data_IF_493479166645
#
_entry.id   IF_493479166645
#
_cell.length_a   1.000
_cell.length_b   1.000
_cell.length_c   1.000
_cell.angle_alpha   90.00
_cell.angle_beta   90.00
_cell.angle_gamma   90.00
#
_symmetry.space_group_name_H-M   'P 1'
#
loop_
_entity.id
_entity.type
_entity.pdbx_description
1 polymer ?
#
# COMPACT_ATOMS: atom_id res chain seq x y z
N UNK A 1 0.54 17.10 11.06
CA UNK A 1 -0.71 16.58 10.27
C UNK A 1 -0.78 17.35 9.10
N UNK A 2 -1.21 16.80 8.01
CA UNK A 2 -1.48 17.83 7.28
C UNK A 2 -2.03 19.02 6.87
N UNK A 3 -1.56 20.29 6.46
CA UNK A 3 -1.24 21.58 6.15
C UNK A 3 -2.77 22.00 5.57
N UNK A 4 -3.81 22.44 6.25
CA UNK A 4 -4.38 23.10 5.68
C UNK A 4 -4.78 24.01 3.87
N UNK A 5 -3.75 24.66 4.29
CA UNK A 5 -3.09 25.29 2.73
C UNK A 5 -2.71 24.11 1.84
N UNK A 6 -2.14 23.21 2.09
CA UNK A 6 -1.67 22.30 1.01
C UNK A 6 -2.86 21.13 0.60
N UNK A 7 -4.20 21.51 1.08
CA UNK A 7 -5.85 20.60 0.70
C UNK A 7 -5.70 21.48 -0.41
N UNK A 8 -5.73 20.36 -1.66
CA UNK A 8 -6.13 20.68 -2.99
C UNK A 8 -7.85 20.64 -3.06
N UNK A 9 -8.31 21.61 -4.19
CA UNK A 9 -9.75 21.63 -4.19
C UNK A 9 -10.62 21.12 -4.27
N UNK A 10 -9.99 19.58 -5.15
CA UNK A 10 -10.76 18.65 -4.95
C UNK A 10 -11.44 17.79 -3.42
N UNK A 11 -10.31 17.61 -3.23
CA UNK A 11 -9.86 17.22 -1.42
C UNK A 11 -11.21 18.48 -0.28
N UNK A 12 -10.88 19.72 -0.73
CA UNK A 12 -12.24 20.46 -0.50
C UNK A 12 -13.38 20.40 -0.12
N UNK A 13 -13.25 20.01 -1.73
CA UNK A 13 -14.98 19.46 -1.95
C UNK A 13 -15.51 18.57 -1.66
N UNK A 14 -14.78 17.43 -1.82
CA UNK A 14 -15.19 16.02 -0.87
C UNK A 14 -15.31 16.35 0.61
N UNK A 15 -14.42 16.83 0.97
CA UNK A 15 -14.39 17.37 2.33
C UNK A 15 -15.99 18.44 2.79
N UNK A 16 -16.44 19.64 1.74
CA UNK A 16 -17.50 20.00 2.04
C UNK A 16 -18.92 18.73 1.63
N UNK A 17 -18.55 18.00 0.64
CA UNK A 17 -19.63 16.83 0.41
C UNK A 17 -19.88 15.99 2.00
N UNK A 18 -19.02 15.69 2.37
CA UNK A 18 -19.20 14.94 3.70
C UNK A 18 -19.78 15.80 4.85
N UNK A 19 -19.17 17.12 4.83
CA UNK A 19 -19.85 17.72 6.03
C UNK A 19 -21.19 18.35 5.94
N UNK A 20 -21.62 18.44 4.71
CA UNK A 20 -23.38 18.30 4.34
C UNK A 20 -24.06 17.58 4.60
N UNK A 21 -23.11 15.91 5.25
CA UNK A 21 -24.14 14.65 5.59
C UNK A 21 -24.27 14.35 6.79
N UNK A 22 -23.03 15.74 7.53
CA UNK A 22 -22.78 15.65 9.33
C UNK A 22 -21.97 14.87 9.62
N UNK A 23 -20.75 14.64 8.53
CA UNK A 23 -19.45 14.01 8.53
C UNK A 23 -18.32 15.40 8.52
N UNK A 24 -17.27 15.13 9.39
CA UNK A 24 -16.16 15.64 9.99
C UNK A 24 -14.69 15.24 9.33
N UNK A 25 -14.32 15.71 8.01
CA UNK A 25 -13.24 14.92 7.69
C UNK A 25 -11.86 15.68 8.40
N UNK A 26 -11.16 14.98 8.90
CA UNK A 26 -9.67 15.50 10.03
C UNK A 26 -8.82 15.32 8.57
N UNK A 27 -7.67 16.13 9.04
CA UNK A 27 -6.56 16.07 8.56
C UNK A 27 -5.45 14.64 8.40
N UNK A 28 -4.94 14.41 7.34
CA UNK A 28 -4.22 13.13 7.81
C UNK A 28 -2.96 13.74 8.58
N UNK A 29 -2.77 12.53 9.56
CA UNK A 29 -1.21 12.54 10.04
C UNK A 29 -0.54 11.47 8.32
N UNK A 30 0.95 12.72 8.38
CA UNK A 30 1.66 12.27 7.36
C UNK A 30 2.81 12.38 7.76
N UNK A 31 3.81 11.07 7.44
CA UNK A 31 5.38 11.81 7.46
C UNK A 31 5.92 11.93 5.75
N UNK A 32 5.57 13.21 6.28
CA UNK A 32 6.00 14.50 5.50
C UNK A 32 6.67 15.84 5.80
N UNK A 33 7.63 16.16 5.55
CA UNK A 33 8.12 17.73 6.11
C UNK A 33 7.39 18.15 4.99
N UNK A 34 6.72 19.03 5.34
CA UNK A 34 6.09 20.00 4.93
C UNK A 34 6.53 21.20 4.23
N UNK A 35 7.68 21.67 4.89
CA UNK A 35 8.83 23.09 4.64
C UNK A 35 9.49 22.50 2.94
N UNK A 36 9.64 21.24 2.55
CA UNK A 36 10.29 20.59 1.25
C UNK A 36 9.42 20.21 0.39
N UNK A 37 8.18 20.37 0.58
CA UNK A 37 6.69 19.69 0.22
C UNK A 37 6.20 20.24 -0.90
N UNK A 38 6.92 20.09 -2.44
CA UNK A 38 6.24 21.04 -3.54
C UNK A 38 4.97 20.71 -3.90
N UNK A 39 3.59 19.84 -2.81
CA UNK A 39 2.66 19.72 -3.59
C UNK A 39 2.52 18.94 -5.30
N UNK A 40 3.40 18.14 -5.35
CA UNK A 40 3.36 17.51 -7.32
C UNK A 40 2.35 16.01 -6.92
N UNK A 41 1.61 15.49 -6.12
CA UNK A 41 1.13 14.53 -5.94
C UNK A 41 1.21 13.02 -6.30
N UNK A 42 2.84 12.92 -6.61
CA UNK A 42 3.66 11.87 -6.67
C UNK A 42 3.95 10.70 -5.95
N UNK A 43 3.86 10.98 -4.12
CA UNK A 43 4.06 10.24 -3.16
C UNK A 43 3.83 9.03 -3.39
N UNK A 44 3.34 8.03 -4.19
CA UNK A 44 3.63 6.61 -4.34
C UNK A 44 4.67 6.07 -5.37
N UNK A 45 5.21 6.97 -6.30
CA UNK A 45 5.96 7.02 -6.94
C UNK A 45 7.63 7.29 -6.50
N UNK A 46 7.72 7.48 -5.09
CA UNK A 46 8.71 8.19 -4.35
C UNK A 46 8.59 9.54 -4.74
N UNK A 47 9.62 10.42 -3.54
CA UNK A 47 9.37 11.66 -3.20
C UNK A 47 11.13 12.67 -3.56
N UNK A 48 10.68 13.32 -4.86
CA UNK A 48 12.05 14.38 -5.49
C UNK A 48 12.73 15.00 -4.40
N UNK A 49 12.26 15.66 -3.41
CA UNK A 49 12.41 16.48 -3.12
C UNK A 49 13.33 16.24 -1.15
N UNK A 50 12.94 14.47 -1.50
CA UNK A 50 13.20 14.05 -0.08
C UNK A 50 11.94 14.46 0.99
N UNK A 51 11.41 14.93 0.49
CA UNK A 51 9.98 15.93 2.03
C UNK A 51 9.39 14.72 2.55
N UNK A 52 8.92 13.27 1.64
CA UNK A 52 8.04 12.61 2.18
C UNK A 52 9.26 11.23 2.81
N UNK A 53 9.44 11.13 4.24
CA UNK A 53 10.19 10.36 5.20
C UNK A 53 10.25 8.96 4.46
N UNK A 54 11.05 8.09 4.40
CA UNK A 54 11.76 6.72 4.04
C UNK A 54 12.48 5.95 5.04
N UNK A 55 11.92 4.50 5.62
CA UNK A 55 13.22 3.94 6.21
C UNK A 55 14.71 4.41 5.67
N UNK A 56 14.89 4.76 4.48
CA UNK A 56 16.62 4.95 4.04
C UNK A 56 17.54 5.23 5.34
N UNK A 57 16.25 6.39 5.79
CA UNK A 57 17.45 7.41 6.88
C UNK A 57 18.44 6.75 7.87
N UNK A 58 17.16 5.61 8.73
CA UNK A 58 17.84 4.18 9.35
C UNK A 58 19.23 3.02 9.01
N UNK A 59 18.84 3.13 7.60
CA UNK A 59 19.86 2.35 7.39
C UNK A 59 21.42 3.29 6.92
N UNK A 60 21.11 4.49 6.57
CA UNK A 60 22.04 5.33 6.12
C UNK A 60 22.95 5.44 7.75
N UNK A 61 22.10 5.92 9.18
CA UNK A 61 22.43 5.83 10.42
C UNK A 61 23.33 4.37 10.40
N UNK A 62 22.56 3.57 10.22
CA UNK A 62 23.06 2.22 10.65
C UNK A 62 24.48 2.03 9.94
N UNK A 63 24.52 1.95 8.89
CA UNK A 63 25.99 2.13 8.02
C UNK A 63 27.05 2.82 8.83
N UNK A 64 26.18 4.33 8.82
CA UNK A 64 27.23 5.07 9.53
C UNK A 64 28.02 4.85 11.29
N UNK A 65 27.14 3.59 11.76
CA UNK A 65 27.32 3.05 13.12
C UNK A 65 28.07 1.74 12.98
N UNK A 66 28.67 1.48 11.41
CA UNK A 66 29.24 0.11 11.44
C UNK A 66 28.61 -0.87 10.48
N UNK A 67 27.36 -0.93 10.50
CA UNK A 67 26.98 -2.04 9.88
C UNK A 67 27.06 -2.47 8.33
N UNK A 68 27.41 -3.14 7.99
CA UNK A 68 27.58 -3.47 6.26
C UNK A 68 26.51 -3.50 5.36
N UNK A 69 26.15 -2.93 5.04
CA UNK A 69 24.76 -3.00 3.93
C UNK A 69 25.44 -4.25 2.29
N UNK A 70 24.74 -5.12 2.31
CA UNK A 70 24.68 -6.05 1.41
C UNK A 70 23.78 -5.86 0.36
N UNK A 71 24.05 -5.08 -0.95
CA UNK A 71 22.90 -5.10 -1.70
C UNK A 71 22.84 -6.22 -2.72
N UNK A 72 22.03 -6.56 -3.63
CA UNK A 72 21.50 -7.66 -4.50
C UNK A 72 22.08 -9.07 -4.05
N UNK A 73 21.26 -9.16 -2.33
CA UNK A 73 22.02 -10.56 -1.38
C UNK A 73 20.16 -10.71 -1.37
N UNK A 74 20.03 -11.90 -1.70
CA UNK A 74 18.77 -12.36 -1.41
C UNK A 74 18.47 -13.58 -0.99
N UNK A 75 18.39 -13.38 0.38
CA UNK A 75 18.09 -14.45 1.78
C UNK A 75 16.99 -15.75 1.02
N UNK A 76 17.57 -16.98 1.20
CA UNK A 76 16.79 -17.83 0.76
C UNK A 76 16.58 -18.79 1.82
N UNK A 77 17.46 -19.19 3.28
CA UNK A 77 17.18 -19.65 4.20
C UNK A 77 17.58 -19.43 5.34
N UNK A 78 17.36 -19.89 6.34
CA UNK A 78 18.06 -19.69 7.65
C UNK A 78 18.67 -20.73 7.90
N UNK A 79 19.88 -20.70 7.75
CA UNK A 79 20.92 -21.78 8.64
C UNK A 79 20.83 -22.35 10.34
N UNK A 80 19.93 -24.00 10.14
CA UNK A 80 19.66 -24.10 11.59
C UNK A 80 20.80 -25.42 11.96
N UNK A 81 21.17 -25.52 13.12
CA UNK A 81 21.60 -26.68 14.03
C UNK A 81 21.17 -27.03 15.19
N UNK A 82 20.87 -28.19 15.63
CA UNK A 82 20.59 -28.92 16.92
C UNK A 82 19.43 -27.14 17.25
N UNK A 83 18.71 -26.85 16.74
CA UNK A 83 17.31 -25.75 17.10
C UNK A 83 17.81 -24.50 17.30
N UNK A 84 19.04 -24.24 17.01
CA UNK A 84 19.91 -23.01 16.68
C UNK A 84 20.03 -22.26 15.66
N UNK A 85 19.69 -21.47 15.68
CA UNK A 85 20.31 -20.57 14.12
C UNK A 85 21.83 -20.11 14.21
N UNK A 86 22.71 -20.60 13.19
CA UNK A 86 23.78 -20.46 12.65
C UNK A 86 24.12 -19.01 12.07
N UNK A 87 22.95 -19.01 11.01
CA UNK A 87 23.11 -18.12 10.02
C UNK A 87 22.29 -18.04 8.45
N UNK A 88 22.22 -17.72 7.52
CA UNK A 88 21.91 -17.64 6.63
C UNK A 88 22.53 -17.75 4.79
N UNK A 89 21.60 -18.92 3.92
CA UNK A 89 22.11 -18.67 2.87
C UNK A 89 21.22 -17.78 1.87
N UNK A 90 22.26 -17.15 1.14
CA UNK A 90 21.53 -16.06 0.37
C UNK A 90 22.54 -16.54 -1.02
N UNK A 91 21.51 -15.57 -2.43
CA UNK A 91 21.93 -15.86 -3.13
C UNK A 91 22.72 -14.23 -3.79
N UNK A 92 23.84 -14.37 -4.43
CA UNK A 92 24.40 -12.59 -5.05
C UNK A 92 25.04 -12.86 -6.17
N UNK A 93 24.55 -12.07 -6.85
CA UNK A 93 24.64 -12.06 -8.43
C UNK A 93 24.25 -13.79 -9.24
N UNK A 94 23.59 -14.45 -8.82
CA UNK A 94 23.70 -15.85 -9.10
C UNK A 94 24.29 -16.32 -8.44
N UNK A 95 25.39 -16.25 -7.52
CA UNK A 95 26.16 -17.13 -6.60
C UNK A 95 25.63 -17.49 -5.45
N UNK A 96 25.52 -18.79 -4.82
CA UNK A 96 25.55 -19.03 -3.56
C UNK A 96 26.25 -18.18 -2.36
N UNK A 97 25.70 -17.76 -1.32
CA UNK A 97 26.51 -17.03 -0.67
C UNK A 97 25.89 -17.74 0.85
N UNK A 98 26.72 -18.33 1.91
CA UNK A 98 26.62 -18.77 3.34
C UNK A 98 27.11 -17.37 4.09
N UNK A 99 26.52 -17.12 4.65
CA UNK A 99 26.61 -15.51 6.00
C UNK A 99 26.46 -16.38 7.40
N UNK A 100 27.17 -17.04 7.79
CA UNK A 100 27.59 -17.05 9.14
C UNK A 100 27.17 -16.16 10.47
N UNK A 101 25.82 -16.34 11.37
CA UNK A 101 25.96 -15.48 12.66
C UNK A 101 25.01 -15.86 13.77
N UNK A 102 25.09 -15.42 15.22
CA UNK A 102 24.62 -15.60 16.12
C UNK A 102 23.19 -15.16 16.30
N UNK A 103 22.48 -14.22 15.99
CA UNK A 103 21.86 -13.88 15.54
C UNK A 103 20.81 -13.63 14.23
N UNK A 104 19.89 -13.89 14.25
CA UNK A 104 18.99 -13.42 12.53
C UNK A 104 17.98 -12.92 12.30
N UNK A 105 17.51 -11.51 12.15
CA UNK A 105 16.30 -10.62 12.61
C UNK A 105 15.86 -10.89 10.76
N UNK A 106 14.66 -11.49 10.99
CA UNK A 106 14.32 -11.88 9.25
C UNK A 106 12.74 -10.46 9.34
N UNK A 107 13.37 -9.80 8.41
CA UNK A 107 12.40 -8.39 7.79
C UNK A 107 12.49 -8.33 6.64
N UNK A 108 12.34 -9.35 5.99
CA UNK A 108 11.78 -9.18 4.69
C UNK A 108 10.11 -8.99 4.28
N UNK A 109 9.61 -8.25 5.48
CA UNK A 109 8.14 -7.70 4.72
C UNK A 109 7.13 -9.58 4.90
N UNK A 110 5.82 -8.70 4.82
CA UNK A 110 4.67 -9.75 4.89
C UNK A 110 4.78 -11.06 3.48
N UNK A 111 5.56 -10.66 2.88
CA UNK A 111 5.67 -11.56 1.61
C UNK A 111 7.04 -12.76 1.76
N UNK A 112 7.92 -12.35 1.55
CA UNK A 112 9.54 -13.05 1.31
C UNK A 112 9.72 -13.45 3.52
N UNK A 113 9.47 -12.77 3.82
CA UNK A 113 9.49 -13.46 5.48
C UNK A 113 9.02 -14.74 5.56
N UNK A 114 8.24 -15.00 5.12
CA UNK A 114 7.32 -16.35 5.56
C UNK A 114 7.82 -17.43 4.35
N UNK A 115 8.43 -17.02 3.44
CA UNK A 115 8.87 -18.06 2.51
C UNK A 115 10.58 -18.14 2.96
N UNK A 116 11.17 -17.52 3.25
CA UNK A 116 12.29 -17.84 3.56
C UNK A 116 12.10 -18.89 5.05
N UNK A 117 10.79 -18.36 5.79
CA UNK A 117 10.81 -19.04 6.95
C UNK A 117 10.45 -21.25 6.48
N UNK A 118 9.30 -20.80 5.39
CA UNK A 118 8.97 -22.37 4.95
C UNK A 118 10.29 -22.94 4.55
N UNK A 119 11.49 -22.09 3.48
CA UNK A 119 12.69 -23.05 3.23
C UNK A 119 13.14 -23.22 4.12
N UNK A 120 13.10 -22.60 5.39
CA UNK A 120 14.09 -22.89 6.67
C UNK A 120 13.19 -24.05 7.74
N UNK A 121 12.84 -24.71 7.60
CA UNK A 121 11.85 -25.69 7.84
C UNK A 121 10.15 -25.51 8.73
N UNK A 122 9.81 -24.68 9.00
CA UNK A 122 8.66 -23.68 9.33
C UNK A 122 7.56 -23.86 8.22
N UNK A 123 7.14 -24.95 7.86
CA UNK A 123 6.26 -25.29 6.90
C UNK A 123 4.81 -24.35 6.98
N UNK A 124 4.30 -23.96 8.20
CA UNK A 124 2.87 -22.92 8.67
C UNK A 124 2.97 -21.83 8.64
N UNK A 125 4.51 -21.08 8.43
CA UNK A 125 4.19 -19.73 8.32
C UNK A 125 3.96 -19.13 6.95
N UNK A 126 3.38 -18.27 7.16
CA UNK A 126 2.80 -17.64 5.77
C UNK A 126 1.03 -17.26 5.50
N UNK A 127 0.31 -18.25 6.72
CA UNK A 127 -0.92 -18.52 6.95
C UNK A 127 -1.60 -17.06 7.73
N UNK A 128 -2.45 -16.68 7.44
CA UNK A 128 -2.77 -15.84 8.17
C UNK A 128 -2.47 -14.51 7.35
N UNK A 129 -2.33 -14.11 6.26
CA UNK A 129 -2.41 -13.09 5.13
C UNK A 129 -3.48 -12.06 5.25
N UNK A 130 -3.31 -10.82 5.88
CA UNK A 130 -4.55 -10.09 5.94
C UNK A 130 -3.63 -8.68 4.45
N UNK A 131 -4.80 -8.09 3.89
CA UNK A 131 -4.64 -7.35 2.91
C UNK A 131 -4.88 -5.90 3.53
N UNK A 132 -4.45 -4.55 2.90
CA UNK A 132 -5.20 -3.54 2.94
C UNK A 132 -6.36 -3.44 2.15
N UNK A 133 -7.15 -4.24 1.69
CA UNK A 133 -7.85 -4.09 0.66
C UNK A 133 -9.10 -2.75 0.97
N UNK A 134 -9.12 -2.14 -0.26
CA UNK A 134 -10.01 -1.34 -0.55
C UNK A 134 -10.59 -0.82 -1.93
N UNK A 135 -11.65 -0.27 -1.44
CA UNK A 135 -12.65 -0.20 -3.19
C UNK A 135 -12.17 1.80 -3.54
N UNK A 136 -12.12 1.94 -4.69
CA UNK A 136 -12.32 3.61 -5.04
C UNK A 136 -13.72 3.61 -5.86
N UNK A 137 -13.93 4.98 -5.54
CA UNK A 137 -15.08 5.74 -6.01
C UNK A 137 -15.07 6.84 -6.70
N UNK A 138 -15.36 7.24 -7.66
CA UNK A 138 -15.25 8.05 -8.70
C UNK A 138 -16.40 8.83 -8.81
N UNK A 139 -16.30 10.20 -9.31
CA UNK A 139 -17.80 11.43 -9.44
C UNK A 139 -16.50 12.37 -10.57
N UNK A 140 -17.71 12.39 -11.61
CA UNK A 140 -17.38 13.99 -12.49
C UNK A 140 -18.17 15.08 -11.86
N UNK A 141 -17.35 16.11 -11.82
CA UNK A 141 -18.12 17.26 -11.13
C UNK A 141 -17.87 18.25 -12.64
N UNK A 142 -18.44 19.57 -13.16
CA UNK A 142 -18.20 20.51 -13.67
C UNK A 142 -16.91 21.17 -13.96
N UNK A 143 -16.19 21.09 -12.45
CA UNK A 143 -15.23 23.00 -12.75
C UNK A 143 -14.14 21.78 -12.25
N UNK A 144 -14.28 20.63 -11.42
CA UNK A 144 -12.87 20.37 -10.49
C UNK A 144 -12.09 18.84 -10.42
N UNK A 145 -11.02 18.81 -10.77
CA UNK A 145 -10.05 17.29 -10.25
C UNK A 145 -8.84 17.29 -9.80
N UNK A 146 -8.77 15.96 -8.83
CA UNK A 146 -8.12 16.08 -7.88
C UNK A 146 -6.46 15.73 -8.58
N UNK A 147 -6.12 16.01 -9.25
CA UNK A 147 -5.04 15.85 -10.37
C UNK A 147 -3.42 16.50 -9.72
N UNK A 148 -2.35 15.68 -9.13
CA UNK A 148 -1.52 16.41 -8.65
C UNK A 148 -1.94 16.76 -7.22
N UNK A 149 -3.14 16.48 -6.71
CA UNK A 149 -3.41 16.74 -5.11
C UNK A 149 -2.00 15.67 -4.43
N UNK A 150 -1.87 15.68 -2.85
CA UNK A 150 -1.69 14.99 -2.48
C UNK A 150 -2.97 14.18 -1.51
N UNK A 151 -2.74 12.32 -2.70
CA UNK A 151 -4.05 11.77 -1.72
C UNK A 151 -3.62 11.66 -0.35
N UNK A 152 -5.00 11.44 0.08
CA UNK A 152 -5.55 10.75 1.65
C UNK A 152 -4.93 12.02 2.28
N UNK A 153 -5.54 12.93 1.50
CA UNK A 153 -5.02 14.63 2.18
C UNK A 153 -6.00 14.77 3.66
N UNK A 154 -7.12 14.20 3.36
CA UNK A 154 -8.09 13.89 4.49
C UNK A 154 -8.58 12.64 5.17
N UNK A 155 -9.34 12.33 5.74
CA UNK A 155 -9.84 10.98 5.64
C UNK A 155 -11.29 11.06 6.88
N UNK A 156 -12.17 9.91 7.11
CA UNK A 156 -13.28 10.39 7.82
C UNK A 156 -12.49 9.16 9.11
N UNK A 157 -12.25 9.95 9.94
CA UNK A 157 -11.73 9.32 11.54
C UNK A 157 -12.79 8.28 12.07
N UNK A 158 -13.87 8.82 11.97
CA UNK A 158 -15.07 8.41 12.92
C UNK A 158 -15.70 7.12 11.94
N UNK A 159 -15.52 7.00 10.79
CA UNK A 159 -15.56 5.24 10.71
C UNK A 159 -14.30 4.05 10.40
N UNK A 160 -13.47 4.56 10.68
CA UNK A 160 -12.23 3.97 10.85
C UNK A 160 -12.87 3.04 12.69
N UNK A 161 -13.71 3.61 13.61
CA UNK A 161 -14.02 3.01 14.98
C UNK A 161 -15.47 2.32 14.92
N UNK A 162 -16.47 3.39 13.91
CA UNK A 162 -17.63 2.81 14.44
C UNK A 162 -17.92 1.73 12.96
N UNK A 163 -16.91 1.47 11.86
CA UNK A 163 -17.23 0.64 10.68
C UNK A 163 -16.05 -0.02 10.59
N UNK A 164 -15.10 0.02 10.92
CA UNK A 164 -13.68 -0.08 10.20
C UNK A 164 -13.53 -0.40 9.15
N UNK A 165 -13.74 1.02 8.55
CA UNK A 165 -13.48 1.96 7.25
C UNK A 165 -12.45 2.78 7.38
N UNK A 166 -11.50 2.75 6.28
CA UNK A 166 -10.82 4.13 6.16
C UNK A 166 -11.09 4.78 5.23
N UNK A 167 -12.36 5.76 5.05
CA UNK A 167 -12.58 6.38 3.32
C UNK A 167 -11.62 7.59 3.62
N UNK A 168 -11.17 8.44 2.33
CA UNK A 168 -10.42 9.64 1.96
C UNK A 168 -10.00 9.78 0.76
N UNK A 169 -10.00 10.68 0.78
CA UNK A 169 -9.67 11.47 -0.83
C UNK A 169 -8.50 10.93 -1.87
N UNK A 170 -9.07 10.43 -2.66
CA UNK A 170 -8.16 9.60 -3.49
C UNK A 170 -7.91 9.71 -5.08
N UNK A 171 -6.81 10.36 -5.59
CA UNK A 171 -6.57 10.92 -7.19
C UNK A 171 -6.71 9.71 -7.72
N UNK A 172 -7.25 9.82 -9.37
CA UNK A 172 -7.36 8.77 -10.20
C UNK A 172 -6.10 8.46 -11.21
N UNK A 173 -5.59 7.10 -10.61
CA UNK A 173 -4.01 6.38 -11.25
C UNK A 173 -4.61 5.29 -12.05
N UNK A 174 -4.78 5.08 -13.47
CA UNK A 174 -4.98 4.66 -14.53
C UNK A 174 -4.68 3.12 -14.35
N UNK A 175 -3.27 3.13 -13.45
CA UNK A 175 -2.60 1.34 -13.66
C UNK A 175 -2.93 0.53 -12.09
N UNK A 176 -3.93 1.40 -11.16
CA UNK A 176 -3.87 0.62 -10.17
C UNK A 176 -6.02 0.16 -10.55
N UNK A 177 -6.31 0.09 -12.14
CA UNK A 177 -7.47 -0.40 -11.94
C UNK A 177 -7.72 -1.74 -12.09
N UNK A 178 -6.58 -2.72 -11.90
CA UNK A 178 -7.54 -4.01 -11.52
C UNK A 178 -7.96 -4.40 -10.88
N UNK A 179 -9.23 -4.60 -10.60
CA UNK A 179 -10.32 -5.17 -10.00
C UNK A 179 -9.88 -6.57 -10.19
N UNK A 180 -9.19 -7.30 -9.17
CA UNK A 180 -9.05 -8.75 -9.14
C UNK A 180 -10.17 -9.48 -8.43
N UNK A 181 -11.83 -9.65 -9.18
CA UNK A 181 -12.60 -10.65 -8.85
C UNK A 181 -12.80 -11.69 -7.95
N UNK A 182 -11.55 -11.87 -8.50
CA UNK A 182 -11.56 -13.45 -8.45
C UNK A 182 -10.20 -14.18 -6.79
N UNK A 183 -9.92 -12.62 -6.36
CA UNK A 183 -9.16 -13.13 -4.96
C UNK A 183 -7.54 -13.85 -5.34
N UNK A 184 -7.47 -13.28 -6.61
CA UNK A 184 -5.83 -13.72 -6.46
C UNK A 184 -5.39 -12.03 -6.00
N UNK A 185 -4.07 -12.02 -5.12
CA UNK A 185 -3.42 -10.82 -4.99
C UNK A 185 -3.06 -10.30 -6.42
N UNK A 186 -2.13 -8.81 -6.30
CA UNK A 186 -2.04 -8.58 -7.75
C UNK A 186 -1.75 -9.12 -8.99
N UNK A 187 -2.12 -9.58 -10.05
CA UNK A 187 -1.79 -10.49 -10.86
C UNK A 187 -0.74 -9.66 -11.88
N UNK A 188 0.49 -9.95 -12.32
CA UNK A 188 1.20 -9.27 -13.43
C UNK A 188 0.26 -9.01 -14.52
N UNK A 189 -0.44 -7.17 -14.67
CA UNK A 189 -0.51 -7.36 -15.73
C UNK A 189 0.04 -7.61 -17.07
N UNK A 190 -0.56 -8.40 -18.12
CA UNK A 190 0.37 -8.09 -19.44
C UNK A 190 0.51 -7.35 -20.07
N UNK A 191 1.61 -6.57 -20.52
CA UNK A 191 1.78 -5.46 -21.32
C UNK A 191 0.60 -4.87 -22.40
N UNK A 192 0.42 -6.10 -23.00
CA UNK A 192 -1.24 -5.94 -23.94
C UNK A 192 -2.44 -5.38 -23.08
N UNK A 193 -2.55 -5.66 -22.08
CA UNK A 193 -3.51 -5.23 -20.76
C UNK A 193 -3.07 -3.51 -20.72
N UNK A 194 -2.00 -3.53 -20.16
CA UNK A 194 -1.50 -2.49 -19.73
C UNK A 194 -1.93 -1.19 -20.45
N UNK A 195 -1.29 -1.23 -21.84
CA UNK A 195 -1.97 -0.83 -22.99
C UNK A 195 -3.13 -0.78 -23.27
N UNK A 196 -3.73 -1.47 -22.90
CA UNK A 196 -5.07 -1.22 -23.41
C UNK A 196 -5.87 -0.46 -21.81
N UNK A 197 -5.59 -0.48 -20.31
CA UNK A 197 -5.92 0.41 -19.63
C UNK A 197 -4.72 1.85 -19.69
N UNK A 198 -4.37 2.35 -20.57
CA UNK A 198 -3.99 3.60 -21.20
C UNK A 198 -4.56 4.08 -21.83
N UNK A 199 -4.85 3.00 -23.25
CA UNK A 199 -6.04 3.35 -24.45
C UNK A 199 -7.14 3.85 -23.70
N UNK A 200 -7.73 3.19 -22.39
CA UNK A 200 -8.94 3.45 -21.86
C UNK A 200 -8.89 4.92 -20.99
N UNK A 201 -7.67 5.01 -20.27
CA UNK A 201 -7.85 6.14 -19.17
C UNK A 201 -7.39 7.29 -20.18
N UNK A 202 -6.69 7.22 -21.72
CA UNK A 202 -6.94 8.54 -21.96
C UNK A 202 -8.45 9.23 -22.44
N UNK A 203 -9.09 8.25 -22.51
CA UNK A 203 -11.01 9.24 -22.26
C UNK A 203 -11.66 9.76 -21.36
N UNK A 204 -10.60 9.31 -19.95
CA UNK A 204 -11.13 10.03 -18.55
C UNK A 204 -10.77 11.50 -18.85
N UNK A 205 -11.51 12.30 -18.28
CA UNK A 205 -11.14 13.46 -18.13
C UNK A 205 -11.18 13.75 -17.02
N UNK A 206 -9.19 13.60 -16.14
CA UNK A 206 -9.00 13.75 -14.96
C UNK A 206 -9.10 14.58 -14.25
N UNK A 207 -9.54 16.04 -15.38
CA UNK A 207 -9.52 18.02 -15.05
C UNK A 207 -10.61 18.11 -14.40
N UNK A 208 -11.52 17.15 -14.09
CA UNK A 208 -13.12 17.04 -13.65
C UNK A 208 -13.66 15.35 -12.89
N UNK A 209 -12.33 14.86 -12.05
CA UNK A 209 -12.49 13.83 -11.88
C UNK A 209 -12.02 13.66 -10.17
N UNK A 210 -13.16 13.81 -9.21
CA UNK A 210 -12.71 13.62 -8.09
C UNK A 210 -12.78 12.09 -7.48
N UNK A 211 -11.87 11.60 -6.43
CA UNK A 211 -12.41 10.35 -6.33
C UNK A 211 -12.44 10.20 -4.78
N UNK A 212 -12.71 9.22 -4.25
CA UNK A 212 -12.31 8.39 -2.58
C UNK A 212 -12.07 7.29 -2.59
N UNK A 213 -10.96 6.77 -2.46
CA UNK A 213 -10.71 5.25 -1.31
C UNK A 213 -11.51 4.81 -0.12
N UNK A 214 -11.59 4.30 -0.12
CA UNK A 214 -11.99 3.38 1.49
C UNK A 214 -11.67 1.96 1.76
N UNK A 215 -10.52 1.69 2.06
CA UNK A 215 -9.83 1.07 3.09
C UNK A 215 -10.48 -0.05 4.03
N UNK A 216 -10.79 -1.42 4.08
CA UNK A 216 -11.51 -1.93 5.23
C UNK A 216 -10.71 -2.52 5.79
N UNK A 217 -11.14 -3.38 7.07
CA UNK A 217 -10.47 -4.59 7.90
C UNK A 217 -10.89 -5.72 7.30
N UNK A 218 -10.27 -6.13 6.57
CA UNK A 218 -10.47 -7.61 6.00
C UNK A 218 -10.00 -8.52 6.66
N UNK A 219 -11.09 -9.57 6.63
CA UNK A 219 -10.56 -11.11 7.24
C UNK A 219 -9.73 -11.48 7.02
N UNK A 220 -8.74 -12.30 7.88
CA UNK A 220 -7.19 -12.80 8.03
C UNK A 220 -7.32 -14.36 7.46
N UNK A 221 -7.77 -14.27 6.06
CA UNK A 221 -7.79 -15.69 5.72
C UNK A 221 -7.19 -15.88 4.42
N UNK A 222 -5.99 -14.86 4.16
CA UNK A 222 -4.54 -14.99 3.36
C UNK A 222 -3.67 -16.14 4.01
N UNK A 223 -3.32 -16.60 2.67
CA UNK A 223 -1.78 -17.51 2.53
C UNK A 223 -0.72 -16.90 1.49
N UNK A 224 0.43 -16.90 1.78
CA UNK A 224 1.72 -17.00 1.33
C UNK A 224 2.32 -18.74 1.11
N UNK A 225 2.31 -18.90 0.21
CA UNK A 225 3.13 -20.43 -0.54
C UNK A 225 4.40 -20.21 -0.41
N UNK A 226 5.32 -21.47 -0.16
CA UNK A 226 6.64 -21.50 -0.98
C UNK A 226 7.30 -20.77 -2.37
N UNK A 227 6.35 -21.61 -2.91
CA UNK A 227 6.26 -20.95 -4.64
C UNK A 227 6.28 -19.46 -4.99
N UNK A 228 5.60 -18.86 -3.93
CA UNK A 228 5.50 -17.16 -3.87
C UNK A 228 4.35 -16.93 -4.38
N UNK A 229 3.53 -18.31 -4.72
CA UNK A 229 1.82 -17.94 -4.98
C UNK A 229 1.11 -17.56 -3.55
N UNK A 230 0.69 -16.47 -3.61
CA UNK A 230 -0.36 -15.52 -2.80
C UNK A 230 -1.85 -15.76 -2.78
N UNK A 231 -2.53 -16.20 -2.16
CA UNK A 231 -3.81 -16.54 -2.14
C UNK A 231 -4.91 -15.75 -0.73
N UNK A 232 -5.57 -15.02 -1.77
CA UNK A 232 -6.30 -14.01 -0.77
C UNK A 232 -7.85 -14.43 -1.30
N UNK A 233 -8.68 -14.91 -0.30
CA UNK A 233 -10.05 -14.74 -0.97
C UNK A 233 -11.03 -13.97 -0.30
N UNK A 234 -11.88 -12.54 -0.66
CA UNK A 234 -12.34 -11.90 -0.34
C UNK A 234 -14.03 -12.58 0.31
N UNK A 235 -13.93 -12.56 1.64
CA UNK A 235 -15.02 -13.24 2.13
C UNK A 235 -16.54 -12.50 1.78
N UNK A 236 -17.34 -13.17 2.21
CA UNK A 236 -18.84 -12.35 2.40
C UNK A 236 -18.77 -10.96 3.01
N UNK A 237 -18.51 -10.70 4.21
CA UNK A 237 -18.21 -9.91 5.25
C UNK A 237 -17.45 -9.08 4.35
N UNK A 238 -16.18 -9.49 3.52
CA UNK A 238 -15.31 -8.39 3.46
C UNK A 238 -15.84 -7.69 2.00
N UNK A 239 -16.36 -8.08 1.16
CA UNK A 239 -17.47 -7.65 -0.24
C UNK A 239 -18.67 -6.96 0.48
N UNK A 240 -19.27 -7.27 1.61
CA UNK A 240 -20.41 -6.16 2.37
C UNK A 240 -19.81 -5.01 2.58
N UNK A 241 -18.75 -5.57 3.46
CA UNK A 241 -18.04 -4.07 3.79
C UNK A 241 -17.58 -3.39 2.42
N UNK A 242 -17.10 -3.63 1.48
CA UNK A 242 -16.76 -2.58 0.36
C UNK A 242 -17.77 -2.48 -0.27
N UNK A 243 -18.88 -2.74 -0.33
CA UNK A 243 -19.98 -2.35 -1.16
C UNK A 243 -21.00 -1.17 0.12
N UNK A 244 -20.81 -1.16 1.30
CA UNK A 244 -20.99 -0.13 2.36
C UNK A 244 -20.13 1.13 1.57
N UNK A 245 -19.01 0.65 1.68
CA UNK A 245 -17.80 1.80 1.18
C UNK A 245 -18.06 2.59 0.27
N UNK A 246 -18.27 1.43 -0.84
CA UNK A 246 -18.63 2.50 -1.98
C UNK A 246 -19.67 3.40 -2.29
N UNK A 247 -21.53 3.02 -1.37
CA UNK A 247 -22.35 4.03 -1.26
C UNK A 247 -22.29 4.95 -0.30
N UNK A 248 -20.72 5.06 0.74
CA UNK A 248 -20.61 5.93 1.45
C UNK A 248 -20.13 6.27 0.65
N UNK A 249 -19.18 6.35 -0.18
CA UNK A 249 -18.02 7.78 -1.02
C UNK A 249 -19.00 7.78 -2.25
N UNK A 250 -20.31 7.35 -2.21
CA UNK A 250 -21.05 7.73 -3.65
C UNK A 250 -22.12 8.79 -3.23
N UNK A 251 -22.05 9.03 -1.67
CA UNK A 251 -23.19 9.84 -0.84
C UNK A 251 -22.41 11.29 -0.96
N UNK A 252 -21.47 10.69 -0.57
CA UNK A 252 -20.13 12.63 -0.66
C UNK A 252 -19.77 12.85 -2.00
#
# INVERSE_FOLDING_TARGET
PMPSHLIGEGTKRINEGAKSLGWEMKPTPKCVDFSKCISCGQCMFGCPTKAKWTALDFIDEAIKDGAELLLNTEVKHVLHKNGKVIGISAIKKGSKLEIYGKNVILSAGALETPRILQNSGISEAGKGLALDVFQTTYGYTEDVGMQNEIILATYLDKFIEDKELFPAPYMYIPLYLVRDIEGYAPVKISIANQIKIVLRAKRINTKRLIGMMTKIRDEITGEVRNDGTIRKTLTKRDKEKLDEAHEINKKI
#
